data_IF_312431272132
#
_entry.id   IF_312431272132
#
_cell.length_a   1.000
_cell.length_b   1.000
_cell.length_c   1.000
_cell.angle_alpha   90.00
_cell.angle_beta   90.00
_cell.angle_gamma   90.00
#
_symmetry.space_group_name_H-M   'P 1'
#
loop_
_entity.id
_entity.type
_entity.pdbx_description
1 polymer ?
#
# COMPACT_ATOMS: atom_id res chain seq x y z
N UNK A 1 37.12 -5.82 17.17
CA UNK A 1 35.46 -5.66 17.45
C UNK A 1 35.30 -4.47 18.01
N UNK A 2 34.54 -3.46 16.82
CA UNK A 2 33.41 -2.19 17.34
C UNK A 2 33.36 -1.74 16.74
N UNK A 3 32.71 -1.25 15.70
CA UNK A 3 31.86 -0.08 14.94
C UNK A 3 30.29 -0.75 14.61
N UNK A 4 29.65 -0.01 15.47
CA UNK A 4 28.18 0.10 15.39
C UNK A 4 28.22 1.79 14.91
N UNK A 5 27.95 1.94 13.55
CA UNK A 5 27.80 3.47 13.26
C UNK A 5 26.13 3.60 13.51
N UNK A 6 26.18 4.59 14.65
CA UNK A 6 24.46 5.13 14.74
C UNK A 6 24.38 6.25 13.61
N UNK A 7 23.40 5.96 12.55
CA UNK A 7 22.31 6.76 12.06
C UNK A 7 21.80 7.46 12.90
N UNK A 8 21.99 9.21 12.44
CA UNK A 8 21.64 10.30 12.80
C UNK A 8 19.80 10.11 12.22
N UNK A 9 18.78 10.51 13.05
CA UNK A 9 17.33 10.77 12.75
C UNK A 9 16.97 12.03 12.09
N UNK A 10 17.50 11.77 10.95
CA UNK A 10 16.66 13.40 10.57
C UNK A 10 16.39 13.54 8.47
N UNK A 11 17.32 12.55 8.02
CA UNK A 11 17.42 12.54 6.47
C UNK A 11 16.06 11.57 5.64
N UNK A 12 14.78 12.83 5.79
CA UNK A 12 13.70 12.04 5.21
C UNK A 12 14.35 12.00 3.65
N UNK A 13 14.41 10.34 3.27
CA UNK A 13 14.73 10.60 1.83
C UNK A 13 13.87 11.60 1.02
N UNK A 14 13.75 12.50 0.58
CA UNK A 14 13.13 13.27 -1.19
C UNK A 14 12.63 11.74 -1.68
N UNK A 15 11.78 11.34 -1.36
CA UNK A 15 11.32 10.31 -2.30
C UNK A 15 10.99 10.81 -3.66
N UNK A 16 11.95 10.79 -5.01
CA UNK A 16 11.71 10.87 -6.40
C UNK A 16 10.12 9.83 -6.45
N UNK A 17 8.92 10.42 -6.84
CA UNK A 17 7.83 10.04 -7.09
C UNK A 17 8.11 8.30 -7.67
N UNK A 18 8.40 7.40 -7.05
CA UNK A 18 8.63 6.34 -7.60
C UNK A 18 7.81 5.98 -8.85
N UNK A 19 8.24 5.51 -10.07
CA UNK A 19 6.72 5.47 -10.84
C UNK A 19 6.19 4.38 -9.85
N UNK A 20 4.83 4.43 -10.54
CA UNK A 20 3.95 3.44 -9.98
C UNK A 20 4.32 2.20 -10.33
N UNK A 21 4.27 0.52 -9.72
CA UNK A 21 4.45 -0.51 -10.48
C UNK A 21 3.23 -1.37 -10.60
N UNK A 22 2.43 -1.18 -9.84
CA UNK A 22 0.87 -1.04 -10.29
C UNK A 22 -0.08 -0.38 -9.16
N UNK A 23 -1.46 -0.23 -9.76
CA UNK A 23 -2.08 0.73 -9.06
C UNK A 23 -3.69 0.51 -9.53
N UNK A 24 -4.69 0.62 -8.50
CA UNK A 24 -6.38 0.72 -9.08
C UNK A 24 -6.07 2.13 -8.63
N UNK A 25 -7.63 2.84 -9.51
CA UNK A 25 -8.54 3.99 -9.29
C UNK A 25 -10.25 2.96 -9.23
N UNK A 26 -11.06 3.54 -8.36
CA UNK A 26 -12.23 2.90 -7.90
C UNK A 26 -12.50 1.69 -8.13
N UNK A 27 -11.31 0.85 -7.48
CA UNK A 27 -11.29 -0.77 -7.58
C UNK A 27 -12.90 -1.27 -6.65
N UNK A 28 -13.54 -1.65 -7.25
CA UNK A 28 -15.26 -2.50 -6.43
C UNK A 28 -15.00 -3.93 -6.71
N UNK A 29 -15.44 -4.32 -5.57
CA UNK A 29 -15.09 -6.06 -5.64
C UNK A 29 -16.68 -6.46 -4.89
N UNK A 30 -17.45 -7.10 -5.24
CA UNK A 30 -18.67 -7.64 -4.78
C UNK A 30 -18.44 -9.19 -4.45
N UNK A 31 -18.95 -9.97 -3.51
CA UNK A 31 -19.71 -11.53 -3.43
C UNK A 31 -20.90 -11.59 -3.40
N UNK A 32 -21.77 -12.53 -3.76
CA UNK A 32 -22.84 -12.73 -3.72
C UNK A 32 -23.71 -11.91 -4.94
N UNK A 33 -24.85 -12.18 -4.40
CA UNK A 33 -26.16 -11.45 -5.14
C UNK A 33 -27.47 -10.80 -4.37
N UNK A 34 -27.98 -10.37 -4.64
CA UNK A 34 -29.64 -9.92 -3.80
C UNK A 34 -28.76 -9.22 -2.56
N UNK A 35 -30.02 -9.49 -1.60
CA UNK A 35 -29.87 -8.96 -0.10
C UNK A 35 -28.61 -10.02 0.33
N UNK A 36 -27.58 -10.59 -0.15
CA UNK A 36 -26.68 -11.14 0.61
C UNK A 36 -25.52 -10.73 0.16
N UNK A 37 -25.56 -9.77 -1.25
CA UNK A 37 -24.47 -9.15 -1.39
C UNK A 37 -23.32 -8.87 -0.46
N UNK A 38 -21.98 -8.73 -0.53
CA UNK A 38 -20.99 -8.37 0.40
C UNK A 38 -20.35 -7.32 -0.47
N UNK A 39 -20.11 -6.22 -0.62
CA UNK A 39 -18.86 -5.51 -1.39
C UNK A 39 -17.90 -5.13 -0.62
N UNK A 40 -16.60 -6.59 -1.17
CA UNK A 40 -15.36 -6.58 -0.29
C UNK A 40 -14.54 -5.46 -0.59
N UNK A 41 -14.87 -5.03 -1.52
CA UNK A 41 -13.72 -3.32 -2.05
C UNK A 41 -14.82 -2.67 -2.18
N UNK A 42 -14.96 -1.32 -1.68
CA UNK A 42 -15.90 -0.46 -2.23
C UNK A 42 -14.86 0.73 -2.68
N UNK A 43 -14.93 1.19 -4.10
CA UNK A 43 -14.79 2.32 -4.73
C UNK A 43 -12.84 2.63 -3.96
N UNK A 44 -12.38 1.36 -3.77
CA UNK A 44 -10.83 1.10 -3.47
C UNK A 44 -9.54 2.19 -4.38
N UNK A 45 -9.03 3.10 -4.72
CA UNK A 45 -8.33 3.63 -5.12
C UNK A 45 -6.62 3.71 -4.27
N UNK A 46 -5.71 3.23 -4.72
CA UNK A 46 -4.28 3.00 -4.53
C UNK A 46 -3.25 3.00 -5.65
N UNK A 47 -2.07 3.44 -5.04
CA UNK A 47 -1.21 3.20 -5.80
C UNK A 47 0.35 2.28 -5.08
N UNK A 48 0.78 1.31 -5.70
CA UNK A 48 2.02 1.16 -5.16
C UNK A 48 3.49 1.10 -5.80
N UNK A 49 4.36 1.89 -5.32
CA UNK A 49 5.31 2.32 -6.20
C UNK A 49 6.71 1.41 -6.07
N UNK A 50 7.33 1.19 -7.39
CA UNK A 50 8.21 0.54 -7.92
C UNK A 50 9.70 0.14 -6.75
N UNK A 51 9.70 -1.14 -6.63
CA UNK A 51 10.91 -1.29 -5.87
C UNK A 51 10.97 -1.16 -4.69
N UNK A 52 9.08 -1.00 -3.96
CA UNK A 52 9.10 -0.98 -2.45
C UNK A 52 8.06 -2.53 -2.12
N UNK A 53 8.75 -2.79 -0.88
CA UNK A 53 8.23 -4.06 -0.02
C UNK A 53 6.62 -3.12 0.56
N UNK A 54 5.37 -3.91 0.43
CA UNK A 54 4.06 -2.99 0.91
C UNK A 54 3.51 -4.08 1.74
N UNK A 55 2.99 -3.66 2.75
CA UNK A 55 2.05 -4.73 3.45
C UNK A 55 0.83 -4.00 3.33
N UNK A 56 -0.46 -5.13 3.72
CA UNK A 56 -1.75 -4.38 3.64
C UNK A 56 -2.07 -5.08 4.80
N UNK A 57 -3.08 -4.34 6.07
CA UNK A 57 -3.16 -4.87 7.43
C UNK A 57 -4.61 -4.48 7.25
N UNK A 58 -5.29 -4.87 8.26
CA UNK A 58 -6.89 -4.30 8.84
C UNK A 58 -7.33 -5.61 9.58
N UNK A 59 -8.63 -5.03 10.37
CA UNK A 59 -9.11 -6.28 11.23
C UNK A 59 -9.69 -7.58 10.22
N UNK A 60 -10.34 -8.56 10.61
CA UNK A 60 -10.24 -9.51 10.02
C UNK A 60 -12.15 -9.62 10.28
#
# INVERSE_FOLDING_TARGET
>A
MSDFSTAAPGSTPTATAAASAAHSVGATKAYGSGDTQVLALNDVTVSFPSARFTAIMGPS
#
